data_IF_125178295139
#
_entry.id   IF_125178295139
#
_cell.length_a   1.000
_cell.length_b   1.000
_cell.length_c   1.000
_cell.angle_alpha   90.00
_cell.angle_beta   90.00
_cell.angle_gamma   90.00
#
_symmetry.space_group_name_H-M   'P 1'
#
loop_
_entity.id
_entity.type
_entity.pdbx_description
1 polymer ?
#
# COMPACT_ATOMS: atom_id res chain seq x y z
N UNK A 1 17.70 -7.13 5.62
CA UNK A 1 17.71 -5.47 5.75
C UNK A 1 16.58 -4.94 4.98
N UNK A 2 15.51 -4.40 6.36
CA UNK A 2 14.43 -3.71 5.84
C UNK A 2 14.76 -2.81 4.94
N UNK A 3 14.53 -2.34 3.80
CA UNK A 3 14.58 -1.08 2.62
C UNK A 3 13.91 -0.16 3.06
N UNK A 4 13.57 0.66 3.75
CA UNK A 4 12.65 2.25 3.57
C UNK A 4 12.70 2.32 2.01
N UNK A 5 11.39 2.76 1.94
CA UNK A 5 11.25 3.39 0.12
C UNK A 5 11.79 4.84 0.68
N UNK A 6 12.07 5.22 -0.44
CA UNK A 6 11.99 6.47 -0.34
C UNK A 6 11.25 7.42 -0.66
N UNK A 7 10.12 7.10 -0.73
CA UNK A 7 8.81 7.39 -0.99
C UNK A 7 8.03 6.32 -0.98
N UNK A 8 6.78 7.21 -0.39
CA UNK A 8 5.96 6.31 0.58
C UNK A 8 4.64 7.41 -0.10
N UNK A 9 3.33 6.88 0.19
CA UNK A 9 2.12 8.05 0.10
C UNK A 9 1.21 7.06 1.08
N UNK A 10 0.38 7.43 2.12
CA UNK A 10 -0.86 6.88 2.66
C UNK A 10 -1.99 7.50 2.10
N UNK A 11 -2.64 6.50 2.09
CA UNK A 11 -4.00 6.12 0.85
C UNK A 11 -5.29 5.40 2.07
N UNK A 12 -6.41 5.52 1.40
CA UNK A 12 -7.35 5.11 2.83
C UNK A 12 -7.66 3.77 1.80
N UNK A 13 -8.23 2.63 2.79
CA UNK A 13 -8.36 1.10 1.62
C UNK A 13 -9.49 1.03 0.73
N UNK A 14 -10.39 2.14 1.36
CA UNK A 14 -11.84 2.32 0.15
C UNK A 14 -11.36 3.18 -0.74
N UNK A 15 -10.16 3.29 -1.31
CA UNK A 15 -9.78 4.25 -2.41
C UNK A 15 -9.10 2.89 -3.59
N UNK A 16 -8.04 2.04 -2.45
CA UNK A 16 -7.38 0.58 -2.98
C UNK A 16 -8.69 -0.33 -3.45
N UNK A 17 -9.94 -0.42 -3.02
CA UNK A 17 -11.12 -1.25 -3.09
C UNK A 17 -11.82 -0.96 -4.56
N UNK A 18 -11.40 0.49 -4.93
CA UNK A 18 -11.85 0.89 -6.35
C UNK A 18 -10.86 0.31 -7.51
N UNK A 19 -10.21 0.01 -7.34
CA UNK A 19 -9.30 -1.33 -7.92
C UNK A 19 -9.88 -2.48 -8.36
N UNK A 20 -10.80 -2.71 -9.79
CA UNK A 20 -11.59 -4.17 -9.17
C UNK A 20 -10.90 -5.52 -9.23
N UNK A 21 -8.97 -5.32 -9.41
CA UNK A 21 -8.52 -6.76 -9.56
C UNK A 21 -7.85 -6.54 -8.01
N UNK A 22 -8.41 -5.91 -6.83
CA UNK A 22 -7.64 -5.32 -5.68
C UNK A 22 -7.78 -6.91 -4.57
N UNK A 23 -6.78 -7.46 -4.57
CA UNK A 23 -6.54 -8.27 -3.45
C UNK A 23 -5.94 -8.24 -1.75
N UNK A 24 -6.45 -7.88 -1.22
CA UNK A 24 -6.22 -7.49 0.00
C UNK A 24 -5.86 -8.84 0.82
N UNK A 25 -4.25 -9.00 0.91
CA UNK A 25 -3.75 -10.30 1.73
C UNK A 25 -4.11 -9.68 3.56
N UNK A 26 -5.41 -10.05 4.00
CA UNK A 26 -5.80 -9.68 5.66
C UNK A 26 -4.86 -10.74 6.54
N UNK A 27 -4.02 -11.48 5.66
CA UNK A 27 -2.87 -12.46 6.61
C UNK A 27 -1.92 -11.70 7.31
N UNK A 28 -1.65 -10.97 6.52
CA UNK A 28 -0.25 -10.22 6.60
C UNK A 28 -0.48 -8.74 7.05
N UNK A 29 -1.98 -8.50 8.03
CA UNK A 29 -2.21 -6.66 8.29
C UNK A 29 -1.60 -7.10 9.66
N UNK A 30 -1.11 -5.76 9.89
CA UNK A 30 0.28 -5.93 11.34
C UNK A 30 -0.94 -6.02 12.35
N UNK A 31 -0.58 -7.06 13.21
CA UNK A 31 -1.06 -6.83 14.63
C UNK A 31 -1.10 -5.53 15.48
N UNK A 32 -2.19 -5.21 15.96
CA UNK A 32 -2.26 -3.91 16.54
C UNK A 32 -2.11 -4.85 18.40
N UNK A 33 -1.20 -4.10 18.95
CA UNK A 33 -0.59 -4.52 20.39
C UNK A 33 -1.36 -4.69 21.63
N UNK A 34 -2.59 -4.64 21.31
CA UNK A 34 -4.03 -4.61 22.15
C UNK A 34 -4.61 -5.73 21.57
N UNK A 35 -5.23 -6.05 21.07
CA UNK A 35 -6.00 -7.14 20.49
C UNK A 35 -5.87 -8.00 19.43
N UNK A 36 -6.02 -9.52 20.09
CA UNK A 36 -5.42 -10.86 19.71
C UNK A 36 -6.92 -11.10 18.73
N UNK A 37 -7.79 -10.52 18.13
CA UNK A 37 -8.43 -10.68 17.17
C UNK A 37 -8.06 -10.37 15.84
N UNK A 38 -8.63 -10.86 14.83
CA UNK A 38 -8.38 -10.81 13.37
C UNK A 38 -8.09 -9.66 13.55
N UNK A 39 -7.67 -7.95 13.02
CA UNK A 39 -7.60 -6.66 12.77
C UNK A 39 -7.90 -7.10 11.56
N UNK A 40 -9.10 -6.15 11.32
CA UNK A 40 -9.62 -6.45 9.75
C UNK A 40 -9.53 -4.94 8.88
N UNK A 41 -8.81 -4.69 7.74
CA UNK A 41 -8.88 -3.38 6.94
C UNK A 41 -10.35 -3.22 7.10
N UNK A 42 -10.79 -2.09 7.91
CA UNK A 42 -11.55 -1.24 7.11
C UNK A 42 -11.28 -0.30 6.06
N UNK A 43 -13.00 0.19 5.49
CA UNK A 43 -12.65 1.59 4.54
C UNK A 43 -12.17 2.49 4.52
N UNK A 44 -11.86 2.68 6.66
CA UNK A 44 -11.35 4.13 6.84
C UNK A 44 -9.44 3.67 7.80
N UNK A 45 -9.70 2.50 7.23
CA UNK A 45 -7.92 2.21 7.61
C UNK A 45 -7.08 2.91 6.49
N UNK A 46 -5.49 3.08 7.32
CA UNK A 46 -5.15 3.66 5.87
C UNK A 46 -3.90 2.95 6.04
N UNK A 47 -3.91 2.63 4.09
CA UNK A 47 -2.40 1.82 4.06
C UNK A 47 -1.21 2.96 2.82
N UNK A 48 -0.30 2.12 2.84
CA UNK A 48 0.69 2.66 2.20
C UNK A 48 1.36 2.39 1.16
N UNK A 49 0.85 3.04 -0.41
CA UNK A 49 1.51 2.73 -1.47
C UNK A 49 3.33 3.30 -1.48
N UNK A 50 3.80 2.18 -1.69
CA UNK A 50 5.23 2.27 -1.76
C UNK A 50 5.84 2.66 -3.19
N UNK A 51 6.61 3.42 -3.67
CA UNK A 51 7.20 3.52 -4.65
C UNK A 51 7.73 2.30 -5.50
N UNK A 52 7.50 1.39 -5.20
CA UNK A 52 7.36 -0.11 -6.31
C UNK A 52 5.71 -0.48 -6.55
N UNK A 53 4.83 0.10 -6.12
CA UNK A 53 3.57 0.07 -6.15
C UNK A 53 3.23 -0.97 -5.31
N UNK A 54 4.13 -1.45 -4.40
CA UNK A 54 3.73 -2.23 -3.27
C UNK A 54 2.58 -1.46 -2.05
N UNK A 55 1.85 -2.14 -1.89
CA UNK A 55 0.81 -1.64 -1.07
C UNK A 55 0.86 -2.50 0.85
N UNK A 56 1.46 -1.46 1.48
CA UNK A 56 1.72 -2.45 2.99
C UNK A 56 1.03 -1.76 4.11
N UNK A 57 0.37 -2.04 5.11
CA UNK A 57 -0.26 -1.98 6.02
C UNK A 57 1.43 -1.24 7.49
N UNK A 58 2.31 -0.40 6.77
CA UNK A 58 3.09 0.28 7.30
C UNK A 58 4.30 0.97 6.27
N UNK A 59 5.11 1.72 6.74
CA UNK A 59 5.92 2.61 6.36
C UNK A 59 7.10 1.46 5.64
N UNK A 60 7.69 0.79 6.41
CA UNK A 60 8.21 -0.23 5.45
C UNK A 60 7.90 -1.01 4.31
N UNK A 61 8.46 -1.38 3.32
CA UNK A 61 8.29 -1.81 2.05
C UNK A 61 8.55 -3.86 1.94
N UNK A 62 8.99 -4.02 3.51
CA UNK A 62 9.24 -5.64 3.05
C UNK A 62 8.44 -6.32 4.16
N UNK A 63 7.40 -5.54 4.34
CA UNK A 63 6.88 -6.02 6.47
C UNK A 63 5.14 -5.30 5.85
N UNK A 64 4.19 -6.33 6.12
CA UNK A 64 2.86 -6.52 6.15
C UNK A 64 2.34 -5.95 5.15
N UNK A 65 2.91 -6.18 3.83
CA UNK A 65 2.50 -6.81 2.35
C UNK A 65 1.03 -6.97 2.26
N UNK A 66 0.24 -6.12 2.30
CA UNK A 66 -1.21 -6.19 2.11
C UNK A 66 -1.45 -6.50 0.29
N UNK A 67 -0.95 -6.01 -0.69
CA UNK A 67 -0.84 -6.22 -2.24
C UNK A 67 0.38 -6.12 -2.97
N UNK A 68 0.41 -6.98 -3.65
CA UNK A 68 1.95 -7.09 -4.89
C UNK A 68 1.76 -6.96 -6.21
N UNK A 69 0.96 -7.68 -6.32
CA UNK A 69 0.41 -8.08 -7.62
C UNK A 69 0.55 -6.36 -8.82
N UNK A 70 1.65 -6.35 -9.19
CA UNK A 70 1.71 -5.23 -9.81
C UNK A 70 1.56 -5.12 -11.69
N UNK A 71 0.37 -4.83 -12.02
CA UNK A 71 0.55 -5.27 -13.32
C UNK A 71 -0.01 -3.70 -13.87
N UNK A 72 0.41 -3.54 -15.14
CA UNK A 72 -0.12 -2.27 -16.22
C UNK A 72 -1.09 -1.38 -15.48
N UNK A 73 -2.12 -2.41 -15.43
CA UNK A 73 -3.03 -1.99 -14.87
C UNK A 73 -3.51 -1.20 -13.48
N UNK A 74 -2.79 -1.33 -12.84
CA UNK A 74 -2.37 -1.40 -11.40
C UNK A 74 -2.03 0.10 -11.41
N UNK A 75 -0.73 -0.02 -12.05
CA UNK A 75 -0.28 1.47 -12.23
C UNK A 75 -0.94 2.47 -12.82
N UNK A 76 -1.68 2.22 -13.99
CA UNK A 76 -2.26 3.15 -14.39
C UNK A 76 -3.40 3.59 -13.56
N UNK A 77 -4.17 2.66 -12.84
CA UNK A 77 -5.06 3.37 -11.69
C UNK A 77 -4.19 4.04 -10.53
N UNK A 78 -3.14 3.75 -10.03
CA UNK A 78 -2.20 4.44 -8.98
C UNK A 78 -2.23 6.08 -9.45
N UNK A 79 -1.87 6.46 -10.97
CA UNK A 79 -1.70 7.48 -11.47
C UNK A 79 -2.92 8.50 -11.83
N UNK A 80 -3.95 7.20 -12.02
CA UNK A 80 -5.03 8.46 -12.58
C UNK A 80 -5.77 8.55 -11.23
N UNK A 81 -5.86 7.42 -10.57
CA UNK A 81 -6.76 7.62 -9.49
C UNK A 81 -6.81 7.93 -8.53
N UNK A 82 -5.31 7.23 -7.67
CA UNK A 82 -4.73 7.97 -6.31
C UNK A 82 -3.62 8.91 -6.83
N UNK A 83 -3.57 9.62 -8.02
CA UNK A 83 -2.67 10.73 -8.02
C UNK A 83 -1.80 10.29 -7.53
N UNK A 84 -1.07 9.24 -7.54
CA UNK A 84 0.63 8.69 -7.31
C UNK A 84 1.59 9.17 -8.03
N UNK A 85 2.53 9.87 -8.27
CA UNK A 85 3.10 10.80 -8.82
C UNK A 85 4.63 10.38 -8.01
N UNK A 86 5.41 9.44 -8.35
CA UNK A 86 6.97 9.54 -7.82
C UNK A 86 7.52 10.54 -7.62
N UNK A 87 8.35 11.29 -6.85
CA UNK A 87 8.95 12.29 -7.25
C UNK A 87 9.83 12.19 -7.88
N UNK A 88 10.61 12.46 -9.20
CA UNK A 88 11.29 12.85 -10.16
C UNK A 88 12.48 13.60 -9.39
N UNK A 89 13.36 12.84 -8.52
CA UNK A 89 14.30 13.26 -8.06
C UNK A 89 15.69 13.49 -9.23
N UNK A 90 16.18 15.00 -9.81
CA UNK A 90 16.50 14.84 -10.46
C UNK A 90 18.17 14.94 -10.08
N UNK A 91 18.87 13.55 -9.99
CA UNK A 91 20.09 13.80 -9.46
C UNK A 91 21.16 15.24 -9.98
N UNK A 92 21.27 16.39 -8.98
CA UNK A 92 21.77 16.82 -9.51
C UNK A 92 23.71 16.51 -8.96
#
# INVERSE_FOLDING_TARGET
MATIGKYCKAYLVKQFRQYPQWREQTENIRPQKEVVDNRKLTDEDILYLQENYIVTDGIFQDENIIFNDITPEWQDFCHQTLKFELPVYETA
#
